data_IF_140743992545
#
_entry.id   IF_140743992545
#
_cell.length_a   1.000
_cell.length_b   1.000
_cell.length_c   1.000
_cell.angle_alpha   90.00
_cell.angle_beta   90.00
_cell.angle_gamma   90.00
#
_symmetry.space_group_name_H-M   'P 1'
#
loop_
_entity.id
_entity.type
_entity.pdbx_description
1 polymer ?
#
# COMPACT_ATOMS: atom_id res chain seq x y z
N UNK A 1 1.75 -14.76 -8.98
CA UNK A 1 0.40 -15.16 -9.46
C UNK A 1 -0.75 -14.36 -10.91
N UNK A 2 -1.14 -14.93 -11.40
CA UNK A 2 -2.34 -14.23 -12.32
C UNK A 2 -3.01 -13.42 -11.74
N UNK A 3 -3.72 -12.29 -11.76
CA UNK A 3 -4.71 -11.08 -11.42
C UNK A 3 -5.73 -11.07 -12.38
N UNK A 4 -6.84 -11.77 -11.61
CA UNK A 4 -8.15 -11.50 -12.61
C UNK A 4 -9.26 -10.91 -11.98
N UNK A 5 -10.30 -9.93 -13.07
CA UNK A 5 -11.05 -8.80 -12.79
C UNK A 5 -12.40 -9.84 -12.52
N UNK A 6 -12.82 -10.02 -11.53
CA UNK A 6 -14.21 -10.51 -11.26
C UNK A 6 -15.31 -9.98 -11.12
N UNK A 7 -16.74 -10.22 -11.53
CA UNK A 7 -17.78 -9.71 -12.14
C UNK A 7 -18.91 -10.89 -11.57
N UNK A 8 -19.55 -10.63 -10.58
CA UNK A 8 -20.68 -11.97 -10.26
C UNK A 8 -19.90 -13.10 -10.46
N UNK A 9 -18.64 -13.62 -10.19
CA UNK A 9 -18.68 -15.02 -10.29
C UNK A 9 -18.03 -15.50 -11.16
N UNK A 10 -18.10 -14.80 -12.28
CA UNK A 10 -17.79 -14.76 -13.50
C UNK A 10 -16.44 -13.81 -13.89
N UNK A 11 -15.26 -14.27 -14.83
CA UNK A 11 -13.98 -13.77 -15.18
C UNK A 11 -14.17 -12.28 -16.00
N UNK A 12 -14.04 -11.52 -15.76
CA UNK A 12 -13.79 -10.47 -16.96
C UNK A 12 -13.07 -9.79 -18.02
N UNK A 13 -11.41 -10.08 -17.07
CA UNK A 13 -10.36 -9.92 -18.00
C UNK A 13 -9.34 -10.72 -16.82
N UNK A 14 -8.26 -10.40 -17.60
CA UNK A 14 -6.71 -10.70 -17.33
C UNK A 14 -6.06 -9.42 -17.03
N UNK A 15 -5.91 -9.00 -15.89
CA UNK A 15 -4.56 -7.37 -15.63
C UNK A 15 -3.69 -7.93 -15.39
N UNK A 16 -2.95 -7.25 -16.54
CA UNK A 16 -1.61 -6.85 -16.86
C UNK A 16 -0.56 -6.39 -15.37
N UNK A 17 0.31 -7.23 -14.82
CA UNK A 17 0.64 -7.34 -13.30
C UNK A 17 1.68 -6.46 -13.48
N UNK A 18 2.40 -6.25 -14.22
CA UNK A 18 3.62 -5.03 -14.49
C UNK A 18 3.41 -3.39 -14.11
N UNK A 19 2.16 -3.42 -14.02
CA UNK A 19 1.40 -2.05 -13.86
C UNK A 19 0.69 -2.27 -12.27
N UNK A 20 0.63 -2.94 -11.93
CA UNK A 20 0.03 -3.09 -10.57
C UNK A 20 1.46 -3.40 -9.52
N UNK A 21 1.14 -2.64 -8.29
CA UNK A 21 2.15 -2.53 -6.95
C UNK A 21 1.22 -2.52 -6.07
N UNK A 22 1.71 -3.11 -5.20
CA UNK A 22 1.44 -3.90 -3.65
C UNK A 22 2.01 -2.34 -2.87
N UNK A 23 0.78 -1.86 -2.60
CA UNK A 23 0.79 0.10 -1.63
C UNK A 23 1.31 -0.36 -0.06
N UNK A 24 2.41 0.21 0.27
CA UNK A 24 3.27 -0.24 1.89
C UNK A 24 2.80 0.89 2.41
N UNK A 25 2.75 0.85 4.06
CA UNK A 25 2.85 2.18 5.02
C UNK A 25 4.24 2.34 5.38
N UNK A 26 4.67 3.29 5.32
CA UNK A 26 4.43 4.48 5.81
C UNK A 26 3.74 5.34 4.44
N UNK A 27 2.75 5.98 4.24
CA UNK A 27 2.14 7.08 3.07
C UNK A 27 2.59 8.88 3.36
N UNK A 28 3.15 9.36 2.56
CA UNK A 28 3.57 10.63 3.00
C UNK A 28 2.85 11.57 2.24
N UNK A 29 2.79 12.96 2.85
CA UNK A 29 1.61 14.02 2.06
C UNK A 29 2.60 14.62 2.59
N UNK A 30 2.17 15.99 1.98
CA UNK A 30 2.46 17.63 2.34
C UNK A 30 0.53 17.73 3.63
N UNK A 31 0.77 17.82 4.85
CA UNK A 31 -0.20 18.30 6.08
C UNK A 31 -1.44 19.02 4.73
N UNK A 32 -1.14 20.15 4.34
CA UNK A 32 -2.20 21.07 3.85
C UNK A 32 -2.66 20.39 2.75
N UNK A 33 -2.29 19.61 1.92
CA UNK A 33 -2.87 18.66 0.77
C UNK A 33 -3.75 17.29 1.50
N UNK A 34 -3.39 16.52 2.47
CA UNK A 34 -3.96 15.66 3.29
C UNK A 34 -5.32 16.06 3.93
N UNK A 35 -5.14 17.15 5.01
CA UNK A 35 -6.38 18.16 5.30
C UNK A 35 -7.64 18.58 4.42
N UNK A 36 -6.94 18.82 2.68
CA UNK A 36 -7.83 19.41 1.99
C UNK A 36 -8.49 18.03 0.98
N UNK A 37 -7.94 17.07 0.85
CA UNK A 37 -8.14 15.59 0.30
C UNK A 37 -9.31 14.96 1.86
N UNK A 38 -9.11 15.08 2.66
CA UNK A 38 -10.42 14.91 3.86
C UNK A 38 -11.29 15.53 3.74
N UNK A 39 -11.05 16.80 3.68
CA UNK A 39 -12.07 17.70 4.23
C UNK A 39 -12.85 17.48 2.68
N UNK A 40 -12.99 17.53 1.59
CA UNK A 40 -13.43 17.34 0.75
C UNK A 40 -14.11 15.92 0.46
N UNK A 41 -13.49 14.69 0.71
CA UNK A 41 -14.35 13.65 0.89
C UNK A 41 -15.26 13.41 1.80
N UNK A 42 -14.95 13.89 2.96
CA UNK A 42 -16.23 14.07 4.09
C UNK A 42 -17.94 14.86 3.48
N UNK A 43 -17.03 16.41 2.55
CA UNK A 43 -18.08 16.93 1.75
C UNK A 43 -19.07 16.19 0.98
N UNK A 44 -18.51 15.52 0.31
CA UNK A 44 -18.34 14.89 -0.92
C UNK A 44 -19.38 13.25 -0.27
N UNK A 45 -18.85 13.10 0.91
CA UNK A 45 -19.56 11.31 1.09
C UNK A 45 -18.69 10.85 0.44
N UNK A 46 -17.43 10.59 -0.05
CA UNK A 46 -16.22 9.55 -0.29
C UNK A 46 -15.71 8.89 0.82
N UNK A 47 -15.96 7.73 0.37
CA UNK A 47 -14.60 6.62 1.13
C UNK A 47 -13.68 6.43 0.56
N UNK A 48 -12.76 6.48 0.27
CA UNK A 48 -11.47 6.12 0.13
C UNK A 48 -10.91 4.93 0.90
N UNK A 49 -10.10 4.16 -0.26
CA UNK A 49 -9.50 2.77 1.01
C UNK A 49 -8.31 3.24 2.00
N UNK A 50 -7.31 4.37 1.41
CA UNK A 50 -6.33 4.65 1.93
C UNK A 50 -6.18 5.88 1.67
N UNK A 51 -5.26 6.84 2.29
CA UNK A 51 -4.99 8.15 2.31
C UNK A 51 -4.82 8.43 0.85
N UNK A 52 -4.42 7.91 0.28
CA UNK A 52 -3.52 8.35 -1.19
C UNK A 52 -5.06 8.21 -2.09
N UNK A 53 -6.02 6.79 -2.13
CA UNK A 53 -7.33 7.36 -2.52
C UNK A 53 -7.76 8.48 -2.54
N UNK A 54 -7.65 9.34 -1.59
CA UNK A 54 -8.59 10.16 -1.45
C UNK A 54 -7.33 11.92 -2.08
N UNK A 55 -6.17 11.65 -2.02
CA UNK A 55 -5.52 12.48 -2.78
C UNK A 55 -5.33 12.41 -4.14
N UNK A 56 -5.91 11.42 -4.80
CA UNK A 56 -5.90 10.63 -6.15
C UNK A 56 -7.00 11.43 -6.66
N UNK A 57 -8.19 10.99 -5.74
CA UNK A 57 -9.94 11.80 -6.06
C UNK A 57 -9.64 13.20 -6.22
N UNK A 58 -9.23 14.06 -5.08
CA UNK A 58 -8.98 15.45 -5.98
C UNK A 58 -8.24 16.04 -6.78
N UNK A 59 -8.07 14.78 -7.64
CA UNK A 59 -7.04 14.87 -8.86
C UNK A 59 -5.75 15.43 -8.40
N UNK A 60 -5.09 15.13 -7.53
CA UNK A 60 -3.84 15.76 -7.13
C UNK A 60 -2.98 14.26 -7.55
N UNK A 61 -0.89 14.34 -8.26
CA UNK A 61 -0.82 13.45 -8.52
C UNK A 61 -0.22 12.68 -7.18
N UNK A 62 -0.06 11.44 -7.36
CA UNK A 62 0.77 10.20 -6.17
C UNK A 62 1.18 9.61 -7.02
N UNK A 63 2.73 9.58 -6.02
CA UNK A 63 4.06 8.73 -6.81
C UNK A 63 4.41 7.93 -6.01
N UNK A 64 5.21 6.93 -6.69
CA UNK A 64 5.31 5.49 -5.74
C UNK A 64 6.89 6.04 -5.60
N UNK A 65 7.16 5.24 -4.58
CA UNK A 65 8.41 5.01 -4.00
C UNK A 65 8.56 3.60 -4.16
N UNK A 66 10.02 2.85 -4.84
CA UNK A 66 10.10 1.79 -4.36
C UNK A 66 11.03 1.49 -3.17
N UNK A 67 9.76 0.22 -2.52
CA UNK A 67 10.19 -0.25 -1.18
C UNK A 67 10.33 -1.55 -1.13
N UNK A 68 10.95 -2.15 0.18
CA UNK A 68 11.31 -3.67 0.35
C UNK A 68 10.47 -4.72 0.35
N UNK A 69 10.79 -6.14 0.26
CA UNK A 69 9.17 -6.84 0.55
C UNK A 69 9.26 -7.17 1.83
N UNK A 70 10.19 -6.53 2.72
CA UNK A 70 10.61 -6.48 4.03
C UNK A 70 9.80 -5.72 4.75
N UNK A 71 9.87 -4.57 4.52
CA UNK A 71 8.51 -3.52 4.84
C UNK A 71 6.87 -4.36 5.15
N UNK A 72 6.23 -5.19 5.94
CA UNK A 72 4.97 -5.88 5.98
C UNK A 72 4.08 -4.77 6.92
N UNK A 73 3.40 -4.73 6.44
CA UNK A 73 2.36 -4.36 7.91
C UNK A 73 1.54 -5.44 8.54
N UNK A 74 1.98 -5.70 10.15
CA UNK A 74 1.12 -6.43 10.70
C UNK A 74 -0.51 -6.37 10.97
N UNK A 75 -0.88 -7.48 10.51
CA UNK A 75 -2.15 -7.32 10.58
C UNK A 75 -3.33 -8.86 11.20
N UNK A 76 -2.33 -10.03 10.80
CA UNK A 76 -2.73 -10.96 11.06
C UNK A 76 -1.23 -12.02 11.98
N UNK A 77 -1.60 -13.38 13.04
CA UNK A 77 -0.76 -13.89 13.37
C UNK A 77 0.17 -14.21 12.64
N UNK A 78 0.03 -14.25 11.13
CA UNK A 78 1.20 -14.64 10.51
C UNK A 78 2.16 -13.95 10.33
N UNK A 79 1.50 -12.28 9.64
CA UNK A 79 2.05 -11.54 10.06
C UNK A 79 3.49 -11.44 11.12
N UNK A 80 2.74 -11.36 12.57
CA UNK A 80 3.93 -11.34 13.42
C UNK A 80 5.20 -12.38 13.27
N UNK A 81 4.81 -13.98 12.98
CA UNK A 81 5.66 -14.57 12.16
C UNK A 81 6.76 -14.00 11.42
N UNK A 82 6.34 -13.34 9.99
CA UNK A 82 7.33 -13.12 9.02
C UNK A 82 7.75 -11.84 9.76
N UNK A 83 6.91 -11.23 10.57
CA UNK A 83 7.91 -10.14 10.80
C UNK A 83 8.95 -10.38 12.14
N UNK A 84 9.02 -11.76 12.90
CA UNK A 84 10.30 -12.24 13.95
C UNK A 84 11.40 -12.64 12.74
N UNK A 85 10.68 -13.34 11.73
CA UNK A 85 11.81 -14.27 10.71
C UNK A 85 12.36 -12.88 10.20
N UNK A 86 11.95 -11.33 9.43
CA UNK A 86 13.10 -10.64 8.68
C UNK A 86 13.48 -10.00 9.61
N UNK A 87 12.92 -9.29 11.16
CA UNK A 87 14.02 -8.92 11.88
C UNK A 87 15.39 -9.72 12.39
N UNK A 88 14.99 -11.06 12.37
CA UNK A 88 16.64 -11.77 12.58
C UNK A 88 17.54 -12.05 11.72
N UNK A 89 16.71 -11.88 10.07
CA UNK A 89 17.87 -11.46 8.87
C UNK A 89 18.73 -10.51 8.88
N UNK A 90 17.96 -9.47 9.57
CA UNK A 90 17.87 -8.04 9.18
C UNK A 90 19.54 -7.66 10.91
N UNK A 91 19.14 -8.55 11.46
CA UNK A 91 20.13 -8.59 12.46
C UNK A 91 21.36 -9.44 12.47
N UNK A 92 20.87 -10.47 12.04
CA UNK A 92 21.96 -11.81 11.31
C UNK A 92 22.95 -10.64 10.09
N UNK A 93 22.51 -10.01 9.31
CA UNK A 93 22.74 -9.04 8.54
C UNK A 93 24.04 -7.80 9.11
N UNK A 94 23.12 -7.44 10.02
CA UNK A 94 24.05 -5.99 11.10
C UNK A 94 25.53 -6.50 11.04
N UNK A 95 25.20 -7.77 11.85
CA UNK A 95 26.39 -8.51 12.56
C UNK A 95 27.61 -8.69 11.35
N UNK A 96 27.15 -9.70 10.06
CA UNK A 96 27.82 -9.66 9.18
C UNK A 96 28.42 -8.72 8.29
N UNK A 97 28.05 -7.35 8.41
CA UNK A 97 28.68 -6.52 7.71
C UNK A 97 29.53 -5.43 8.38
N UNK A 98 30.33 -5.83 9.58
CA UNK A 98 31.17 -5.83 10.39
C UNK A 98 32.79 -6.24 9.92
#
# INVERSE_FOLDING_TARGET
>A
DTIKRVQEGQVIDTIERSSLWAVHTPQAFRLSLLKKAHRFAEENQYLGTDDASLVEWIGEKVYMVEDCYNNIKITTPEDLDFAEIILKKQRDNSNKGE
#
